data_IF_031458974020
#
_entry.id   IF_031458974020
#
_cell.length_a   1.000
_cell.length_b   1.000
_cell.length_c   1.000
_cell.angle_alpha   90.00
_cell.angle_beta   90.00
_cell.angle_gamma   90.00
#
_symmetry.space_group_name_H-M   'P 1'
#
loop_
_entity.id
_entity.type
_entity.pdbx_description
1 polymer ?
#
# COMPACT_ATOMS: atom_id res chain seq x y z
N UNK A 1 14.57 -19.07 -25.52
CA UNK A 1 14.15 -19.24 -23.70
C UNK A 1 13.22 -18.21 -23.72
N UNK A 2 11.80 -18.21 -23.45
CA UNK A 2 11.12 -16.90 -22.86
C UNK A 2 11.34 -16.75 -21.47
N UNK A 3 12.20 -16.11 -21.01
CA UNK A 3 12.94 -16.14 -19.31
C UNK A 3 11.41 -15.61 -18.75
N UNK A 4 10.96 -15.93 -17.79
CA UNK A 4 9.82 -15.48 -17.15
C UNK A 4 10.68 -14.25 -16.21
N UNK A 5 9.73 -13.03 -16.33
CA UNK A 5 10.28 -11.53 -15.91
C UNK A 5 10.52 -11.81 -14.62
N UNK A 6 12.13 -10.77 -14.13
CA UNK A 6 12.56 -10.74 -12.46
C UNK A 6 12.39 -9.51 -12.00
N UNK A 7 11.07 -8.97 -12.01
CA UNK A 7 10.88 -6.92 -11.64
C UNK A 7 11.95 -7.47 -10.28
N UNK A 8 12.55 -5.72 -10.64
CA UNK A 8 12.88 -4.84 -8.65
C UNK A 8 12.01 -4.74 -8.13
N UNK A 9 11.73 -5.04 -7.06
CA UNK A 9 10.64 -4.17 -6.00
C UNK A 9 11.21 -3.07 -5.60
N UNK A 10 10.59 -1.98 -5.22
CA UNK A 10 11.08 -0.88 -4.32
C UNK A 10 10.01 -0.78 -3.56
N UNK A 11 10.67 -1.29 -2.72
CA UNK A 11 9.74 -1.14 -0.99
C UNK A 11 10.13 -0.70 -0.07
N UNK A 12 8.88 0.44 0.19
CA UNK A 12 9.36 2.03 0.44
C UNK A 12 8.22 2.36 2.17
N UNK A 13 8.74 1.57 2.85
CA UNK A 13 8.76 2.42 4.44
C UNK A 13 8.69 3.18 4.73
N UNK A 14 7.28 4.25 5.24
CA UNK A 14 7.27 5.47 5.74
C UNK A 14 7.30 5.45 7.36
N UNK A 15 7.64 6.23 8.30
CA UNK A 15 7.83 5.93 9.57
C UNK A 15 7.95 7.25 10.11
N UNK A 16 7.21 7.24 11.45
CA UNK A 16 7.03 8.78 12.53
C UNK A 16 6.98 8.32 13.48
N UNK A 17 8.01 8.08 14.34
CA UNK A 17 7.53 7.99 16.02
C UNK A 17 6.84 6.41 16.32
N UNK A 18 7.61 5.16 15.34
CA UNK A 18 7.41 4.26 15.09
C UNK A 18 8.06 3.11 15.64
N UNK A 19 8.65 3.40 17.05
CA UNK A 19 9.70 2.26 17.82
C UNK A 19 9.08 0.84 18.26
N UNK A 20 7.66 1.30 18.53
CA UNK A 20 7.17 -0.16 18.99
C UNK A 20 6.85 -1.36 17.94
N UNK A 21 6.82 -0.69 16.61
CA UNK A 21 6.13 -1.73 15.23
C UNK A 21 6.82 -1.64 14.05
N UNK A 22 7.93 -0.83 13.88
CA UNK A 22 9.10 -0.71 12.72
C UNK A 22 9.89 -2.15 12.54
N UNK A 23 10.11 -2.78 13.63
CA UNK A 23 11.22 -3.74 13.63
C UNK A 23 10.42 -4.43 12.67
N UNK A 24 9.20 -5.23 13.35
CA UNK A 24 8.96 -6.28 12.61
C UNK A 24 8.33 -5.48 11.39
N UNK A 25 8.29 -4.70 10.81
CA UNK A 25 8.39 -4.34 9.47
C UNK A 25 9.36 -4.69 8.12
N UNK A 26 10.59 -3.91 8.98
CA UNK A 26 12.13 -4.44 8.80
C UNK A 26 12.19 -5.76 8.49
N UNK A 27 12.04 -6.71 9.52
CA UNK A 27 11.88 -7.95 9.64
C UNK A 27 11.54 -8.54 8.36
N UNK A 28 10.01 -8.33 8.34
CA UNK A 28 9.33 -8.67 7.39
C UNK A 28 9.72 -8.40 5.67
N UNK A 29 10.63 -7.71 5.56
CA UNK A 29 11.04 -7.49 4.27
C UNK A 29 12.46 -7.49 3.69
N UNK A 30 13.07 -7.85 4.92
CA UNK A 30 14.64 -8.71 4.93
C UNK A 30 14.79 -10.33 5.14
N UNK A 31 13.67 -10.50 5.47
CA UNK A 31 13.76 -12.32 5.51
C UNK A 31 12.98 -12.37 3.75
N UNK A 32 12.39 -11.68 2.82
CA UNK A 32 12.34 -12.11 2.06
C UNK A 32 12.70 -12.81 0.82
N UNK A 33 12.70 -14.20 0.49
CA UNK A 33 13.39 -15.42 -0.25
C UNK A 33 13.65 -14.14 -1.50
N UNK A 34 12.46 -13.50 -1.75
CA UNK A 34 12.94 -12.58 -3.20
C UNK A 34 13.75 -11.45 -2.98
N UNK A 35 15.51 -12.02 -3.85
CA UNK A 35 15.94 -10.88 -3.89
C UNK A 35 16.29 -9.46 -4.37
N UNK A 36 15.52 -9.24 -5.54
CA UNK A 36 15.42 -8.28 -6.64
C UNK A 36 14.46 -6.63 -5.81
N UNK A 37 14.71 -6.87 -4.49
CA UNK A 37 14.32 -5.67 -3.60
C UNK A 37 15.36 -4.40 -3.26
N UNK A 38 14.78 -3.28 -3.91
CA UNK A 38 15.56 -2.36 -3.20
C UNK A 38 14.35 -1.80 -2.01
N UNK A 39 15.23 -1.66 -0.51
CA UNK A 39 13.87 -1.47 0.39
C UNK A 39 14.63 0.19 0.95
N UNK A 40 13.27 0.60 0.76
CA UNK A 40 14.02 2.77 1.32
C UNK A 40 12.80 2.55 2.51
N UNK A 41 13.46 3.24 3.29
CA UNK A 41 13.19 3.77 5.02
C UNK A 41 13.29 5.48 4.56
N UNK A 42 11.82 5.85 4.94
CA UNK A 42 11.52 7.38 4.82
C UNK A 42 10.89 7.96 6.02
N UNK A 43 12.21 8.00 7.22
CA UNK A 43 11.84 8.41 8.17
C UNK A 43 11.49 10.11 8.62
N UNK A 44 10.23 10.59 9.68
CA UNK A 44 9.61 11.89 9.47
C UNK A 44 10.42 12.69 10.04
N UNK A 45 11.47 12.04 10.76
CA UNK A 45 12.54 13.08 11.55
C UNK A 45 11.84 12.76 13.40
N UNK A 46 11.83 11.31 13.36
CA UNK A 46 11.33 10.55 14.34
C UNK A 46 11.89 11.38 16.13
N UNK A 47 11.25 11.55 16.89
CA UNK A 47 12.06 11.78 18.23
C UNK A 47 12.29 10.54 19.25
N UNK A 48 11.78 9.17 19.05
CA UNK A 48 11.99 8.18 19.94
C UNK A 48 12.95 7.54 19.48
N UNK A 49 12.83 5.96 19.23
CA UNK A 49 14.38 5.49 19.13
C UNK A 49 13.45 4.46 17.93
N UNK A 50 13.11 4.84 17.02
CA UNK A 50 12.62 4.33 15.22
C UNK A 50 13.88 4.53 15.13
N UNK A 51 14.95 5.67 14.68
CA UNK A 51 15.49 5.76 13.69
C UNK A 51 16.77 5.00 14.27
N UNK A 52 17.12 4.74 15.40
CA UNK A 52 18.17 3.81 15.93
C UNK A 52 17.64 2.34 15.44
N UNK A 53 16.42 2.14 16.01
CA UNK A 53 15.79 0.81 15.57
C UNK A 53 16.25 0.51 13.83
N UNK A 54 16.03 1.18 13.06
CA UNK A 54 16.64 1.33 11.21
C UNK A 54 17.91 0.90 11.04
N UNK A 55 18.24 2.00 11.87
CA UNK A 55 19.99 1.99 11.70
C UNK A 55 20.88 0.69 12.29
N UNK A 56 20.33 -0.26 13.27
CA UNK A 56 20.56 -1.25 13.21
C UNK A 56 20.27 -2.40 12.16
N UNK A 57 19.91 -2.65 10.93
CA UNK A 57 19.57 -3.04 9.86
C UNK A 57 19.88 -2.35 8.65
N UNK A 58 21.51 -1.18 9.10
CA UNK A 58 21.61 -0.31 7.54
C UNK A 58 22.07 -1.29 6.80
N UNK A 59 22.96 -2.01 6.84
CA UNK A 59 23.23 -3.29 5.75
C UNK A 59 22.38 -3.92 5.01
N UNK A 60 21.06 -3.95 5.53
CA UNK A 60 19.99 -4.49 4.67
C UNK A 60 19.02 -3.47 3.86
N UNK A 61 19.30 -2.20 4.37
CA UNK A 61 18.51 -1.06 3.92
C UNK A 61 19.09 -0.61 2.76
N UNK A 62 18.49 -0.28 1.62
CA UNK A 62 19.49 0.37 0.73
C UNK A 62 19.16 1.85 0.34
N UNK A 63 18.08 2.49 1.19
CA UNK A 63 18.52 3.84 1.60
C UNK A 63 17.48 3.96 2.62
N UNK A 64 18.11 5.21 3.60
CA UNK A 64 17.67 5.28 4.68
C UNK A 64 17.68 6.99 4.92
N UNK A 65 16.54 7.58 4.49
CA UNK A 65 16.42 8.96 4.96
C UNK A 65 15.77 9.65 6.10
N UNK A 66 16.24 9.91 7.24
CA UNK A 66 15.72 11.08 8.23
C UNK A 66 15.76 11.81 8.13
N UNK A 67 14.24 12.96 8.03
CA UNK A 67 14.33 14.45 7.85
C UNK A 67 12.46 14.86 7.89
N UNK A 68 12.59 15.87 8.57
CA UNK A 68 10.99 16.45 8.64
C UNK A 68 10.86 16.46 7.47
N UNK A 69 9.36 16.22 7.46
CA UNK A 69 7.88 15.95 6.39
C UNK A 69 6.81 16.70 6.68
N UNK A 70 5.77 17.21 5.58
CA UNK A 70 5.05 17.55 6.13
C UNK A 70 3.66 16.60 6.35
N UNK A 71 3.75 15.23 6.47
CA UNK A 71 3.53 14.20 6.71
C UNK A 71 3.49 12.61 6.10
N UNK A 72 2.39 11.92 6.60
CA UNK A 72 2.45 10.64 5.45
C UNK A 72 3.13 10.60 4.22
N UNK A 73 2.16 11.30 3.37
CA UNK A 73 2.51 11.54 1.84
C UNK A 73 3.11 12.67 1.33
N UNK A 74 3.27 13.10 1.98
CA UNK A 74 4.92 13.83 1.61
C UNK A 74 6.38 12.95 2.08
N UNK A 75 5.93 12.12 2.93
CA UNK A 75 7.20 11.15 2.93
C UNK A 75 7.23 10.12 2.09
N UNK A 76 5.73 9.37 1.82
CA UNK A 76 5.47 8.38 0.27
C UNK A 76 5.78 9.17 -0.65
N UNK A 77 6.10 10.39 -1.19
CA UNK A 77 6.63 11.04 -2.31
C UNK A 77 7.92 11.26 -2.29
N UNK A 78 8.56 11.82 -1.23
CA UNK A 78 9.90 11.30 -1.02
C UNK A 78 10.44 10.27 -1.65
N UNK A 79 9.79 8.87 -1.06
CA UNK A 79 10.32 7.54 -1.62
C UNK A 79 9.87 7.30 -3.30
N UNK A 80 8.91 7.61 -3.66
CA UNK A 80 8.42 7.60 -5.20
C UNK A 80 9.52 8.43 -5.92
N UNK A 81 10.15 9.49 -5.54
CA UNK A 81 11.28 10.09 -5.92
C UNK A 81 12.45 9.25 -6.11
N UNK A 82 12.92 8.74 -4.66
CA UNK A 82 13.59 7.68 -4.83
C UNK A 82 14.01 6.65 -5.05
N UNK A 83 12.74 5.62 -5.38
CA UNK A 83 12.44 4.33 -6.07
C UNK A 83 13.09 3.94 -7.27
N UNK A 84 14.06 3.21 -7.64
CA UNK A 84 14.26 2.66 -8.89
C UNK A 84 13.66 1.94 -9.29
N UNK A 85 13.51 0.76 -8.55
CA UNK A 85 12.30 -0.71 -9.03
C UNK A 85 11.62 -0.57 -10.50
N UNK A 86 11.40 -1.37 -10.90
CA UNK A 86 9.98 -1.98 -11.57
C UNK A 86 8.65 -1.34 -11.13
N UNK A 87 8.62 -2.04 -9.88
CA UNK A 87 7.26 -1.58 -8.86
C UNK A 87 7.63 -0.86 -7.76
N UNK A 88 6.42 -0.05 -7.04
CA UNK A 88 6.57 0.63 -6.29
C UNK A 88 5.56 -0.42 -5.13
N UNK A 89 5.96 -0.49 -3.81
CA UNK A 89 5.08 -0.94 -2.88
C UNK A 89 5.33 -0.16 -1.39
N UNK A 90 4.14 0.65 -0.96
CA UNK A 90 4.33 1.41 0.14
C UNK A 90 4.06 0.62 1.44
N UNK A 91 4.73 -0.53 2.21
CA UNK A 91 4.59 -0.90 2.99
C UNK A 91 4.75 0.30 4.42
N UNK A 92 4.34 0.25 5.34
CA UNK A 92 3.75 1.03 6.35
C UNK A 92 4.88 0.95 7.70
N UNK A 93 5.37 2.00 8.52
CA UNK A 93 5.56 1.29 9.59
C UNK A 93 4.11 0.49 10.68
N UNK A 94 4.78 -0.70 11.13
CA UNK A 94 3.16 -1.42 11.67
C UNK A 94 3.05 -2.63 10.70
N UNK A 95 2.80 -2.58 9.39
CA UNK A 95 2.27 -3.82 8.56
C UNK A 95 3.78 -4.39 7.85
N UNK A 96 3.24 -5.57 7.30
CA UNK A 96 4.10 -6.87 7.33
C UNK A 96 3.59 -7.23 5.88
N UNK A 97 4.70 -7.99 4.94
CA UNK A 97 4.43 -9.50 4.14
C UNK A 97 3.77 -10.37 5.17
N UNK A 98 2.91 -10.74 4.15
CA UNK A 98 2.24 -12.18 4.94
C UNK A 98 2.98 -13.30 5.03
N UNK A 99 4.12 -13.43 3.94
CA UNK A 99 4.68 -14.94 4.60
C UNK A 99 6.55 -14.21 3.83
N UNK A 100 7.49 -14.95 4.71
CA UNK A 100 8.90 -14.99 4.12
C UNK A 100 9.30 -15.13 2.50
N UNK A 101 8.32 -15.54 1.63
CA UNK A 101 7.99 -16.06 0.17
C UNK A 101 7.61 -15.11 -0.77
N UNK A 102 6.28 -14.19 0.20
CA UNK A 102 5.12 -13.63 -0.45
C UNK A 102 5.45 -13.04 -1.95
N UNK A 103 6.57 -12.21 -1.93
CA UNK A 103 7.27 -11.83 -3.41
C UNK A 103 7.82 -12.44 -4.48
N UNK A 104 8.78 -13.53 -3.88
CA UNK A 104 8.88 -14.89 -4.64
C UNK A 104 7.01 -15.31 -5.47
N UNK A 105 6.29 -15.69 -4.54
CA UNK A 105 5.13 -16.45 -4.87
C UNK A 105 4.39 -15.63 -5.63
N UNK A 106 4.18 -13.99 -5.59
CA UNK A 106 3.77 -12.89 -6.31
C UNK A 106 4.94 -13.28 -8.02
N UNK A 107 5.67 -13.20 -8.21
CA UNK A 107 6.66 -13.25 -9.17
C UNK A 107 6.39 -14.85 -9.85
N UNK A 108 5.93 -15.72 -9.24
CA UNK A 108 5.75 -17.22 -10.04
C UNK A 108 3.78 -17.13 -10.55
N UNK A 109 3.18 -16.21 -10.29
CA UNK A 109 1.90 -15.90 -10.49
C UNK A 109 1.76 -15.19 -11.91
N UNK A 110 3.43 -14.59 -11.72
CA UNK A 110 3.22 -13.64 -13.19
C UNK A 110 3.98 -14.71 -15.00
N UNK A 111 2.96 -14.63 -15.71
CA UNK A 111 3.22 -15.34 -16.92
C UNK A 111 3.86 -15.02 -17.73
N UNK A 112 4.65 -15.47 -18.82
CA UNK A 112 5.93 -15.05 -19.83
C UNK A 112 5.15 -13.96 -20.24
N UNK A 113 6.24 -12.65 -20.70
CA UNK A 113 5.43 -11.77 -20.99
C UNK A 113 5.90 -10.67 -20.77
N UNK A 114 5.35 -8.92 -21.04
CA UNK A 114 5.63 -7.77 -20.54
C UNK A 114 4.88 -7.90 -19.16
N UNK A 115 5.69 -7.44 -18.02
CA UNK A 115 5.31 -6.96 -16.71
C UNK A 115 3.91 -6.00 -16.70
N UNK A 116 2.79 -6.77 -16.13
CA UNK A 116 1.49 -6.25 -15.79
C UNK A 116 2.06 -4.49 -15.19
N UNK A 117 0.79 -3.41 -15.61
CA UNK A 117 0.91 -2.47 -15.40
C UNK A 117 0.69 -2.33 -13.29
N UNK A 118 0.03 -3.44 -13.07
CA UNK A 118 -0.42 -3.22 -11.26
C UNK A 118 -0.58 -4.81 -11.28
N UNK A 119 0.22 -4.93 -9.88
CA UNK A 119 -0.22 -6.10 -8.92
C UNK A 119 -0.95 -6.04 -8.39
N UNK A 120 -1.77 -6.68 -8.10
CA UNK A 120 -2.29 -6.62 -6.30
C UNK A 120 -3.02 -7.83 -5.51
N UNK A 121 -3.20 -7.87 -4.37
CA UNK A 121 -3.85 -9.17 -3.72
C UNK A 121 -4.32 -8.57 -2.79
N UNK A 122 -4.62 -9.89 -1.74
CA UNK A 122 -5.58 -9.72 -0.94
C UNK A 122 -4.79 -9.26 0.57
N UNK A 123 -5.47 -8.85 2.10
CA UNK A 123 -4.73 -8.33 3.16
C UNK A 123 -5.26 -8.82 4.41
N UNK A 124 -4.70 -9.97 4.70
CA UNK A 124 -5.01 -10.02 6.14
C UNK A 124 -4.89 -8.63 7.48
N UNK A 125 -5.74 -8.98 8.32
CA UNK A 125 -5.55 -7.84 9.75
C UNK A 125 -4.94 -8.78 10.68
N UNK A 126 -4.01 -8.09 11.16
CA UNK A 126 -3.63 -8.56 12.38
C UNK A 126 -3.41 -7.55 13.97
N UNK A 127 -3.13 -8.28 14.74
CA UNK A 127 -3.12 -7.44 16.23
C UNK A 127 -1.54 -7.48 16.19
N UNK A 128 -0.97 -6.84 17.58
CA UNK A 128 -0.05 -6.27 17.61
C UNK A 128 1.19 -7.60 18.07
N UNK A 129 0.62 -8.31 18.29
CA UNK A 129 1.43 -9.57 18.58
C UNK A 129 1.24 -10.66 17.41
N UNK A 130 0.86 -10.18 16.06
CA UNK A 130 1.07 -10.55 15.13
C UNK A 130 -0.32 -11.22 14.52
N UNK A 131 -0.76 -12.04 15.79
CA UNK A 131 -2.18 -13.00 15.68
C UNK A 131 -3.02 -12.47 14.38
N UNK A 132 -3.39 -13.67 13.11
CA UNK A 132 -4.29 -13.08 12.52
C UNK A 132 -5.80 -12.68 13.07
N UNK A 133 -6.20 -11.85 13.01
CA UNK A 133 -7.78 -11.45 12.67
C UNK A 133 -8.95 -11.98 12.08
N UNK A 134 -8.30 -11.43 11.09
CA UNK A 134 -9.58 -12.07 9.88
C UNK A 134 -9.08 -11.34 8.60
N UNK A 135 -9.05 -12.13 7.25
CA UNK A 135 -9.01 -10.92 6.01
C UNK A 135 -10.06 -9.74 6.25
N UNK A 136 -9.55 -9.09 5.49
CA UNK A 136 -10.01 -7.64 5.46
C UNK A 136 -11.48 -7.30 4.49
N UNK A 137 -12.33 -6.65 5.16
CA UNK A 137 -13.97 -7.03 5.01
C UNK A 137 -13.88 -6.34 3.56
N UNK A 138 -13.20 -5.81 2.65
CA UNK A 138 -13.50 -5.49 1.06
C UNK A 138 -12.44 -6.26 0.69
N UNK A 139 -12.40 -7.53 -0.33
CA UNK A 139 -11.62 -8.25 -1.14
C UNK A 139 -11.25 -7.98 -2.26
N UNK A 140 -9.96 -8.21 -2.50
CA UNK A 140 -9.85 -7.79 -3.88
C UNK A 140 -10.71 -8.50 -5.47
N UNK A 141 -11.08 -7.80 -6.11
CA UNK A 141 -12.18 -8.35 -7.27
C UNK A 141 -10.92 -9.19 -8.02
N UNK A 142 -11.94 -10.25 -8.66
CA UNK A 142 -11.31 -10.83 -10.28
C UNK A 142 -10.59 -10.05 -11.24
N UNK A 143 -11.57 -8.36 -11.36
CA UNK A 143 -11.57 -8.15 -12.37
C UNK A 143 -10.90 -6.79 -11.40
N UNK A 144 -9.92 -6.22 -11.15
CA UNK A 144 -9.91 -4.24 -10.74
C UNK A 144 -10.05 -3.73 -12.28
N UNK A 145 -10.71 -2.48 -11.94
CA UNK A 145 -10.49 -1.53 -12.76
C UNK A 145 -10.75 -0.40 -11.69
N UNK A 146 -10.74 1.21 -12.04
CA UNK A 146 -10.36 2.07 -11.66
C UNK A 146 -12.06 2.41 -11.42
N UNK A 147 -13.09 1.84 -12.26
CA UNK A 147 -14.69 2.13 -11.86
C UNK A 147 -15.09 1.42 -10.57
N UNK A 148 -13.64 0.30 -9.80
CA UNK A 148 -14.39 -0.79 -9.20
C UNK A 148 -13.97 -0.24 -7.54
N UNK A 149 -13.13 0.69 -7.89
CA UNK A 149 -13.24 1.97 -6.69
C UNK A 149 -14.66 2.89 -5.91
N UNK A 150 -15.40 2.88 -6.77
CA UNK A 150 -16.76 3.25 -6.67
C UNK A 150 -17.62 2.77 -5.33
N UNK A 151 -16.86 1.34 -4.73
CA UNK A 151 -17.45 0.83 -3.91
C UNK A 151 -16.74 0.76 -2.67
N UNK A 152 -15.89 1.65 -2.70
CA UNK A 152 -14.59 1.50 -1.67
C UNK A 152 -13.20 1.00 -2.21
N UNK A 153 -12.37 1.31 -0.94
CA UNK A 153 -10.51 0.45 -1.70
C UNK A 153 -11.07 -0.40 -1.67
N UNK A 154 -11.15 -1.40 -2.37
CA UNK A 154 -11.43 -3.22 -2.64
C UNK A 154 -10.01 -3.15 -2.31
N UNK A 155 -9.27 -3.06 -2.94
CA UNK A 155 -7.63 -3.26 -2.93
C UNK A 155 -6.41 -2.65 -1.97
N UNK A 156 -6.18 -3.13 -0.73
CA UNK A 156 -5.66 -2.13 0.73
C UNK A 156 -4.36 -1.63 -0.38
N UNK A 157 -3.72 -0.43 -0.19
CA UNK A 157 -3.05 0.21 -1.18
C UNK A 157 -1.41 -0.40 -0.70
N UNK A 158 -1.05 -1.05 0.22
CA UNK A 158 -0.11 -1.59 0.57
C UNK A 158 -0.19 -3.16 -0.02
N UNK A 159 -1.23 -3.59 -0.47
CA UNK A 159 -0.88 -4.87 -1.21
C UNK A 159 -1.06 -4.59 -2.60
N UNK A 160 -1.12 -3.37 -3.22
CA UNK A 160 -1.07 -2.54 -4.95
C UNK A 160 0.44 -2.00 -5.03
N UNK A 161 0.51 -2.66 -6.19
CA UNK A 161 1.92 -2.72 -6.37
C UNK A 161 2.13 -2.33 -7.99
N UNK A 162 2.26 -0.59 -7.42
CA UNK A 162 2.36 0.15 -8.98
C UNK A 162 3.06 -0.12 -9.70
N UNK A 163 3.43 -0.14 -11.40
CA UNK A 163 4.63 0.36 -12.06
C UNK A 163 5.10 1.24 -12.06
N UNK A 164 6.58 1.83 -11.47
CA UNK A 164 7.04 3.23 -11.39
C UNK A 164 6.66 3.86 -12.42
N UNK A 165 6.44 3.36 -13.33
CA UNK A 165 6.28 4.52 -14.42
C UNK A 165 5.41 5.38 -14.87
N UNK A 166 4.05 4.14 -14.19
CA UNK A 166 2.58 5.12 -13.72
C UNK A 166 2.71 5.52 -12.36
N UNK A 167 3.51 5.79 -11.35
CA UNK A 167 3.18 6.20 -10.10
C UNK A 167 3.78 7.53 -10.62
N UNK A 168 2.42 8.85 -9.66
CA UNK A 168 2.54 9.81 -9.80
C UNK A 168 2.52 10.07 -8.34
N UNK A 169 2.68 11.63 -7.91
CA UNK A 169 3.32 11.72 -6.76
C UNK A 169 1.47 11.36 -6.12
N UNK A 170 1.72 11.71 -4.59
CA UNK A 170 0.11 11.63 -3.65
C UNK A 170 0.01 13.09 -3.86
N UNK A 171 -1.62 13.40 -3.98
CA UNK A 171 -1.83 14.69 -4.11
C UNK A 171 -2.06 15.21 -2.63
N UNK A 172 -1.13 16.31 -2.16
CA UNK A 172 -1.09 16.63 -0.67
C UNK A 172 -2.38 17.50 -0.14
N UNK A 173 -3.63 17.77 -1.48
CA UNK A 173 -4.68 18.45 -0.64
C UNK A 173 -5.56 17.57 0.59
N UNK A 174 -5.27 16.17 0.65
CA UNK A 174 -5.34 15.01 1.27
C UNK A 174 -4.63 14.30 2.07
N UNK A 175 -5.13 15.10 3.29
CA UNK A 175 -4.06 14.46 4.28
C UNK A 175 -5.02 12.62 4.89
N UNK A 176 -5.64 12.23 4.58
CA UNK A 176 -5.68 10.72 5.12
C UNK A 176 -6.48 9.64 4.42
N UNK A 177 -6.74 10.64 2.87
CA UNK A 177 -6.76 9.52 1.69
C UNK A 177 -6.37 9.29 0.49
N UNK A 178 -5.23 10.16 0.47
CA UNK A 178 -4.65 10.88 -0.82
C UNK A 178 -4.01 8.80 -1.44
N UNK A 179 -3.66 8.06 -1.06
CA UNK A 179 -3.74 6.90 -1.24
C UNK A 179 -4.86 6.27 -2.32
N UNK A 180 -5.94 6.19 -1.58
CA UNK A 180 -7.27 6.43 -2.34
C UNK A 180 -7.97 6.84 -3.94
N UNK A 181 -7.30 8.01 -3.54
CA UNK A 181 -6.71 9.27 -5.05
C UNK A 181 -5.57 8.53 -5.91
N UNK A 182 -4.56 8.04 -5.71
CA UNK A 182 -2.78 7.75 -6.30
C UNK A 182 -3.50 6.60 -6.75
N UNK A 183 -4.29 5.13 -6.50
CA UNK A 183 -4.64 4.10 -6.34
C UNK A 183 -5.68 4.42 -8.11
N UNK A 184 -6.74 5.07 -7.86
CA UNK A 184 -7.53 5.73 -9.14
C UNK A 184 -6.55 6.28 -9.93
N UNK A 185 -5.81 6.90 -10.02
CA UNK A 185 -5.20 7.90 -10.73
C UNK A 185 -4.08 6.84 -11.41
N UNK A 186 -3.74 5.97 -11.22
CA UNK A 186 -2.81 4.94 -11.33
C UNK A 186 -3.78 4.19 -12.35
N UNK A 187 -4.45 3.53 -12.04
CA UNK A 187 -5.66 2.22 -12.57
C UNK A 187 -6.21 2.76 -13.80
N UNK A 188 -6.55 4.64 -13.89
CA UNK A 188 -6.93 5.26 -15.19
C UNK A 188 -5.61 5.20 -16.05
N UNK A 189 -4.67 4.99 -15.86
CA UNK A 189 -3.57 5.35 -16.81
C UNK A 189 -3.09 3.60 -17.56
N UNK A 190 -3.07 2.65 -15.88
CA UNK A 190 -2.99 1.34 -16.38
C UNK A 190 -3.79 0.73 -17.46
N UNK A 191 -3.21 -0.25 -18.59
CA UNK A 191 -3.81 -1.03 -19.40
C UNK A 191 -3.98 -2.50 -18.66
N UNK A 192 -3.61 -3.25 -17.84
CA UNK A 192 -2.98 -4.17 -17.63
C UNK A 192 -2.43 -4.41 -15.85
N UNK A 193 -3.95 -4.64 -15.42
CA UNK A 193 -3.92 -5.52 -13.59
C UNK A 193 -4.02 -6.98 -13.69
N UNK A 194 -3.21 -7.47 -12.73
CA UNK A 194 -3.26 -8.83 -12.50
C UNK A 194 -3.36 -9.10 -11.08
N UNK A 195 -4.27 -9.75 -10.89
CA UNK A 195 -4.96 -10.39 -9.27
C UNK A 195 -3.74 -11.68 -9.16
N UNK A 196 -2.94 -11.22 -8.33
CA UNK A 196 -2.20 -12.66 -7.31
C UNK A 196 -2.61 -13.50 -6.91
N UNK A 197 -3.95 -13.24 -6.24
CA UNK A 197 -5.12 -14.32 -5.62
C UNK A 197 -3.96 -14.74 -4.60
N UNK A 198 -3.04 -13.78 -3.93
CA UNK A 198 -2.01 -14.19 -2.99
C UNK A 198 -3.00 -13.15 -1.93
N UNK A 199 -2.67 -13.82 -0.60
CA UNK A 199 -2.38 -12.95 0.89
C UNK A 199 -1.43 -11.67 0.63
N UNK A 200 -0.89 -10.93 -0.07
CA UNK A 200 -0.02 -9.94 0.15
C UNK A 200 0.97 -9.38 1.42
N UNK A 201 -0.45 -9.20 2.30
CA UNK A 201 0.00 -7.89 3.45
C UNK A 201 -0.23 -8.44 4.63
N UNK A 202 -0.08 -8.37 5.87
CA UNK A 202 -0.96 -8.40 6.91
C UNK A 202 -1.00 -6.84 7.65
N UNK A 203 -1.95 -6.26 7.79
CA UNK A 203 -1.94 -4.92 8.34
C UNK A 203 -2.25 -4.93 9.46
N UNK A 204 -1.52 -4.05 10.31
CA UNK A 204 -1.94 -3.80 11.90
C UNK A 204 -3.15 -2.89 12.26
N UNK A 205 -4.00 -3.55 12.51
CA UNK A 205 -5.59 -3.34 13.02
C UNK A 205 -5.23 -1.80 13.43
N UNK A 206 -4.70 -1.35 14.23
CA UNK A 206 -4.55 -0.23 15.26
C UNK A 206 -4.04 1.12 14.62
N UNK A 207 -4.15 1.03 12.98
CA UNK A 207 -3.62 2.25 12.27
C UNK A 207 -4.58 3.41 12.29
N UNK A 208 -3.61 4.70 11.90
CA UNK A 208 -4.25 6.19 11.82
C UNK A 208 -5.71 6.08 11.50
N UNK A 209 -6.15 5.30 10.26
CA UNK A 209 -7.45 5.62 9.98
C UNK A 209 -8.47 5.25 10.61
N UNK A 210 -8.32 4.79 12.08
CA UNK A 210 -9.63 3.80 12.46
C UNK A 210 -10.03 5.29 13.31
N UNK A 211 -8.60 6.69 13.80
CA UNK A 211 -8.88 7.72 14.62
C UNK A 211 -9.52 8.82 14.03
N UNK A 212 -9.06 8.67 12.63
CA UNK A 212 -9.64 9.65 11.60
C UNK A 212 -11.28 9.62 10.70
N UNK A 213 -11.68 8.52 11.46
CA UNK A 213 -13.01 8.03 10.08
C UNK A 213 -13.36 9.26 9.55
N UNK A 214 -13.98 10.10 10.30
CA UNK A 214 -15.19 11.61 9.91
C UNK A 214 -14.11 12.27 8.75
N UNK A 215 -12.92 12.56 9.13
CA UNK A 215 -12.04 13.11 8.08
C UNK A 215 -11.81 12.61 6.67
N UNK A 216 -11.18 11.34 6.80
CA UNK A 216 -11.37 10.08 5.97
C UNK A 216 -12.25 10.09 4.78
N UNK A 217 -13.48 9.81 5.57
CA UNK A 217 -14.86 9.74 4.34
C UNK A 217 -14.99 11.19 3.69
N UNK A 218 -14.73 12.02 4.69
CA UNK A 218 -15.25 13.24 3.83
C UNK A 218 -14.04 13.50 2.44
N UNK A 219 -13.14 13.16 2.60
CA UNK A 219 -12.11 13.52 1.97
C UNK A 219 -12.34 12.31 0.68
N UNK A 220 -12.34 10.97 1.14
CA UNK A 220 -13.24 9.68 0.14
C UNK A 220 -14.38 10.56 -0.66
N UNK A 221 -15.33 11.05 0.14
CA UNK A 221 -16.36 11.46 -0.86
C UNK A 221 -15.55 12.73 -1.43
N UNK A 222 -15.01 13.71 -1.28
CA UNK A 222 -14.60 14.33 -2.57
C UNK A 222 -13.80 13.86 -3.81
N UNK A 223 -12.82 12.94 -3.35
CA UNK A 223 -12.04 12.07 -4.63
C UNK A 223 -12.62 11.71 -5.22
N UNK A 224 -14.01 10.80 -4.66
CA UNK A 224 -15.18 10.10 -5.17
C UNK A 224 -16.04 11.09 -6.05
N UNK A 225 -16.38 12.38 -5.92
CA UNK A 225 -17.03 13.31 -6.69
C UNK A 225 -15.92 13.82 -7.96
N UNK A 226 -15.06 14.02 -7.64
CA UNK A 226 -14.02 14.48 -8.64
C UNK A 226 -13.78 13.39 -9.97
N UNK A 227 -13.61 12.00 -9.72
CA UNK A 227 -13.36 10.98 -10.63
C UNK A 227 -14.68 10.29 -10.92
N UNK A 228 -16.10 10.33 -10.39
CA UNK A 228 -17.04 9.62 -10.72
C UNK A 228 -18.28 10.54 -11.17
N UNK A 229 -17.78 11.88 -10.54
CA UNK A 229 -19.18 12.65 -10.33
C UNK A 229 -19.93 12.98 -8.89
N UNK A 230 -20.55 13.69 -9.16
CA UNK A 230 -21.49 14.10 -7.12
C UNK A 230 -22.34 12.68 -7.41
N UNK A 231 -23.13 12.72 -8.61
CA UNK A 231 -24.62 12.08 -8.05
C UNK A 231 -24.10 10.64 -8.46
N UNK A 232 -23.42 10.12 -9.00
CA UNK A 232 -22.79 8.57 -8.94
C UNK A 232 -21.60 8.71 -7.35
N UNK A 233 -21.40 9.47 -6.60
CA UNK A 233 -20.89 9.42 -5.20
C UNK A 233 -22.07 9.28 -4.06
N UNK A 234 -23.13 10.34 -4.34
CA UNK A 234 -24.01 10.25 -3.91
C UNK A 234 -24.64 9.34 -3.61
N UNK A 235 -24.73 8.21 -4.98
CA UNK A 235 -25.67 7.31 -4.84
C UNK A 235 -24.84 5.90 -3.80
N UNK A 236 -23.56 6.18 -4.56
CA UNK A 236 -22.71 4.86 -3.56
C UNK A 236 -22.51 5.46 -2.38
N UNK A 237 -22.48 6.24 -1.89
CA UNK A 237 -22.85 6.51 -0.22
C UNK A 237 -23.73 6.16 0.51
N UNK A 238 -25.25 6.75 -0.39
CA UNK A 238 -26.47 6.19 0.24
C UNK A 238 -26.60 4.70 0.46
N UNK A 239 -25.63 3.79 -0.83
CA UNK A 239 -25.85 2.46 -1.16
C UNK A 239 -24.48 2.37 0.81
N UNK A 240 -23.44 2.70 1.10
CA UNK A 240 -22.85 2.27 1.55
C UNK A 240 -23.71 2.33 2.88
N UNK A 241 -24.62 3.81 3.30
CA UNK A 241 -25.34 3.46 5.17
C UNK A 241 -26.04 2.29 4.90
N UNK A 242 -26.91 2.23 3.70
CA UNK A 242 -27.76 0.83 3.72
C UNK A 242 -27.14 -0.07 4.34
N UNK A 243 -26.06 -0.84 3.55
CA UNK A 243 -24.96 -1.87 3.77
C UNK A 243 -24.48 -2.07 5.08
N UNK A 244 -24.31 -0.86 5.48
CA UNK A 244 -23.99 -0.72 6.86
C UNK A 244 -24.67 -1.50 7.75
N UNK A 245 -26.58 -0.61 7.86
CA UNK A 245 -27.42 -0.84 8.62
C UNK A 245 -27.58 -2.39 8.13
N UNK A 246 -27.91 -3.05 7.12
CA UNK A 246 -28.20 -4.27 6.74
C UNK A 246 -27.46 -5.60 7.51
N UNK A 247 -26.42 -5.11 7.50
CA UNK A 247 -25.42 -6.09 7.97
C UNK A 247 -25.35 -5.92 9.97
N UNK A 248 -26.10 -5.08 10.27
CA UNK A 248 -26.18 -5.54 12.01
C UNK A 248 -27.56 -6.04 12.06
#
# INVERSE_FOLDING_TARGET
MHNRPTPKFSIITVTYNAEAVLEDTIQSVISQTYHHVEYIIIDGASKDRTLAIAERYRDRITLLVSEPDKGLYDAMNKGIHLATGDYLCFLNAGDSFHEDDTLQQMVHTLGIGELPDVLYGETALVDKERHFLRMRRLSAPEVLTWKSFRQGMLVCHQAFFAKRSLAVPYDMRYRFSADFDWCIRIMKKARTLHNTHLTLIDYLEEGMTTQNQKASLRERFRIMAQHYGLISTAAHHAWFVVRAVLKK
#
